data_IF_042295827669
#
_entry.id   IF_042295827669
#
_cell.length_a   1.000
_cell.length_b   1.000
_cell.length_c   1.000
_cell.angle_alpha   90.00
_cell.angle_beta   90.00
_cell.angle_gamma   90.00
#
_symmetry.space_group_name_H-M   'P 1'
#
loop_
_entity.id
_entity.type
_entity.pdbx_description
1 polymer ?
#
# COMPACT_ATOMS: atom_id res chain seq x y z
N UNK A 1 5.79 -25.83 -7.59
CA UNK A 1 5.76 -24.65 -7.08
C UNK A 1 5.19 -24.32 -5.83
N UNK A 2 5.63 -22.84 -5.20
CA UNK A 2 4.47 -23.04 -4.19
C UNK A 2 3.21 -22.18 -3.94
N UNK A 3 1.86 -22.32 -3.63
CA UNK A 3 0.98 -21.66 -3.55
C UNK A 3 0.88 -20.25 -2.53
N UNK A 4 1.10 -19.31 -3.20
CA UNK A 4 1.09 -18.08 -2.18
C UNK A 4 -0.39 -17.41 -2.02
N UNK A 5 -1.27 -17.74 -2.57
CA UNK A 5 -2.60 -17.02 -2.28
C UNK A 5 -3.70 -18.26 -2.85
N UNK A 6 -4.38 -18.78 -2.20
CA UNK A 6 -5.57 -19.82 -2.36
C UNK A 6 -7.05 -18.81 -1.98
N UNK A 7 -7.56 -19.13 -2.99
CA UNK A 7 -8.80 -18.34 -2.86
C UNK A 7 -10.25 -20.38 -3.21
N UNK A 8 -11.19 -20.11 -2.31
CA UNK A 8 -12.07 -21.18 -2.33
C UNK A 8 -13.57 -20.82 -1.97
N UNK A 9 -13.83 -20.86 -3.05
CA UNK A 9 -16.13 -20.93 -3.25
C UNK A 9 -16.37 -19.37 -2.75
N UNK A 10 -15.41 -17.96 -3.48
CA UNK A 10 -15.58 -16.81 -2.69
C UNK A 10 -17.28 -16.45 -3.74
N UNK A 11 -18.03 -15.99 -2.92
CA UNK A 11 -19.06 -15.23 -3.40
C UNK A 11 -19.54 -13.61 -2.95
N UNK A 12 -20.11 -12.50 -3.76
CA UNK A 12 -19.92 -11.58 -3.39
C UNK A 12 -21.20 -11.28 -3.86
N UNK A 13 -22.72 -10.59 -3.35
CA UNK A 13 -23.71 -9.79 -3.58
C UNK A 13 -23.97 -8.39 -2.79
N UNK A 14 -24.67 -7.69 -3.58
CA UNK A 14 -24.81 -6.31 -2.76
C UNK A 14 -26.67 -6.08 -3.13
N UNK A 15 -27.01 -6.35 -2.04
CA UNK A 15 -28.80 -6.93 -1.94
C UNK A 15 -29.29 -7.80 -2.86
N UNK A 16 -29.93 -7.61 -3.76
CA UNK A 16 -30.73 -8.54 -5.07
C UNK A 16 -29.39 -8.67 -5.89
N UNK A 17 -28.43 -7.93 -6.22
CA UNK A 17 -27.48 -7.66 -6.57
C UNK A 17 -26.18 -8.83 -6.74
N UNK A 18 -26.13 -10.12 -7.61
CA UNK A 18 -25.03 -11.16 -7.62
C UNK A 18 -24.03 -10.25 -8.08
N UNK A 19 -22.52 -9.99 -7.70
CA UNK A 19 -21.35 -9.77 -8.14
C UNK A 19 -21.12 -11.41 -8.95
N UNK A 20 -20.63 -12.06 -8.11
CA UNK A 20 -20.04 -13.16 -8.59
C UNK A 20 -20.16 -14.23 -7.16
N UNK A 21 -20.48 -15.57 -7.91
CA UNK A 21 -20.19 -16.57 -6.97
C UNK A 21 -19.49 -17.89 -7.38
N UNK A 22 -19.00 -18.71 -6.55
CA UNK A 22 -18.11 -19.97 -6.30
C UNK A 22 -17.34 -19.67 -7.52
N UNK A 23 -16.28 -18.63 -6.53
CA UNK A 23 -15.40 -18.23 -7.67
C UNK A 23 -14.08 -19.29 -6.75
N UNK A 24 -12.99 -19.93 -7.68
CA UNK A 24 -11.79 -20.53 -6.81
C UNK A 24 -11.10 -20.17 -7.77
N UNK A 25 -9.44 -19.90 -7.43
CA UNK A 25 -8.22 -20.14 -7.98
C UNK A 25 -6.97 -19.76 -6.93
N UNK A 26 -6.06 -20.35 -7.71
CA UNK A 26 -4.90 -20.26 -6.44
C UNK A 26 -4.09 -19.11 -7.23
N UNK A 27 -3.12 -18.75 -6.50
CA UNK A 27 -1.67 -17.68 -7.54
C UNK A 27 -0.54 -17.95 -6.78
N UNK A 28 0.67 -19.06 -7.74
CA UNK A 28 1.16 -19.56 -7.08
C UNK A 28 2.83 -18.16 -7.17
N UNK A 29 4.05 -18.65 -6.53
CA UNK A 29 4.72 -17.84 -6.18
C UNK A 29 5.46 -16.97 -7.85
N UNK A 30 5.55 -15.52 -8.29
CA UNK A 30 5.93 -15.51 -9.28
C UNK A 30 4.77 -15.44 -10.45
N UNK A 31 3.94 -15.84 -10.00
CA UNK A 31 2.33 -15.99 -10.85
C UNK A 31 2.12 -14.46 -11.73
N UNK A 32 1.84 -14.73 -12.67
CA UNK A 32 0.79 -13.24 -12.85
C UNK A 32 -0.84 -13.59 -13.69
N UNK A 33 -1.51 -13.21 -13.09
CA UNK A 33 -3.24 -13.41 -13.42
C UNK A 33 -3.71 -12.28 -13.69
N UNK A 34 -4.24 -12.39 -14.81
CA UNK A 34 -5.18 -11.06 -15.17
C UNK A 34 -6.68 -11.05 -15.24
N UNK A 35 -7.07 -10.00 -14.63
CA UNK A 35 -8.69 -10.07 -14.28
C UNK A 35 -9.35 -9.53 -15.02
N UNK A 36 -10.23 -10.49 -16.15
CA UNK A 36 -10.85 -10.49 -16.91
C UNK A 36 -12.61 -10.22 -16.94
N UNK A 37 -13.17 -9.42 -16.99
CA UNK A 37 -14.78 -9.45 -16.73
C UNK A 37 -14.88 -7.69 -17.23
N UNK A 38 -16.38 -7.59 -17.77
CA UNK A 38 -17.29 -6.32 -18.37
C UNK A 38 -17.46 -5.48 -17.08
N UNK A 39 -17.19 -4.19 -16.88
CA UNK A 39 -17.19 -3.68 -16.00
C UNK A 39 -18.75 -3.57 -15.22
N UNK A 40 -18.19 -2.94 -14.14
CA UNK A 40 -19.65 -3.52 -13.00
C UNK A 40 -19.53 -4.85 -12.09
N UNK A 41 -18.79 -5.86 -12.97
CA UNK A 41 -18.87 -6.78 -12.91
C UNK A 41 -18.08 -7.78 -11.31
N UNK A 42 -17.96 -6.38 -10.83
CA UNK A 42 -17.22 -6.71 -9.34
C UNK A 42 -15.48 -6.95 -8.79
N UNK A 43 -15.31 -6.76 -10.20
CA UNK A 43 -13.42 -7.20 -10.33
C UNK A 43 -12.65 -6.23 -9.09
N UNK A 44 -12.70 -5.27 -9.28
CA UNK A 44 -12.22 -4.15 -7.82
C UNK A 44 -13.29 -4.62 -6.40
N UNK A 45 -13.99 -4.80 -6.43
CA UNK A 45 -15.18 -5.75 -5.26
C UNK A 45 -14.17 -6.90 -4.56
N UNK A 46 -13.81 -7.70 -5.71
CA UNK A 46 -13.13 -9.38 -5.79
C UNK A 46 -11.44 -8.38 -5.13
N UNK A 47 -11.10 -7.76 -5.78
CA UNK A 47 -9.48 -7.31 -5.10
C UNK A 47 -9.60 -6.46 -3.85
N UNK A 48 -10.83 -5.79 -3.62
CA UNK A 48 -10.77 -5.57 -2.18
C UNK A 48 -11.09 -6.43 -1.09
N UNK A 49 -11.96 -7.82 -1.39
CA UNK A 49 -12.24 -8.72 -0.45
C UNK A 49 -10.61 -9.67 -0.11
N UNK A 50 -10.03 -9.48 -1.28
CA UNK A 50 -8.69 -9.96 -1.02
C UNK A 50 -7.55 -9.31 -0.33
N UNK A 51 -7.77 -7.99 -0.54
CA UNK A 51 -6.81 -6.54 0.40
C UNK A 51 -7.18 -6.64 1.96
N UNK A 52 -8.86 -7.46 1.84
CA UNK A 52 -9.41 -7.36 3.64
C UNK A 52 -10.35 -6.12 3.60
N UNK A 53 -10.84 -5.52 2.77
CA UNK A 53 -11.27 -3.89 3.14
C UNK A 53 -12.82 -3.95 2.72
N UNK A 54 -12.65 -5.75 1.94
CA UNK A 54 -14.26 -5.28 2.11
C UNK A 54 -14.47 -7.11 2.41
N UNK A 55 -15.92 -7.19 3.37
CA UNK A 55 -16.32 -8.89 3.81
C UNK A 55 -17.07 -9.11 2.70
N UNK A 56 -16.15 -10.53 1.65
CA UNK A 56 -17.09 -11.71 1.15
C UNK A 56 -18.35 -12.21 2.18
N UNK A 57 -19.25 -12.49 1.23
CA UNK A 57 -20.86 -13.04 1.44
C UNK A 57 -20.05 -14.74 2.10
N UNK A 58 -19.12 -15.40 1.13
CA UNK A 58 -18.95 -16.99 1.92
C UNK A 58 -17.60 -16.97 0.94
N UNK A 59 -17.42 -18.24 1.47
CA UNK A 59 -16.08 -18.79 0.65
C UNK A 59 -14.58 -18.89 2.02
N UNK A 60 -13.94 -18.85 1.48
CA UNK A 60 -12.30 -18.80 2.09
C UNK A 60 -10.77 -18.29 1.59
N UNK A 61 -10.21 -17.60 2.01
CA UNK A 61 -9.15 -17.02 1.55
C UNK A 61 -7.81 -17.23 2.22
N UNK A 62 -6.78 -18.15 1.71
CA UNK A 62 -5.41 -18.22 2.51
C UNK A 62 -4.34 -18.09 1.95
N UNK A 63 -4.03 -17.24 2.61
CA UNK A 63 -2.40 -16.42 2.16
C UNK A 63 -1.15 -17.66 2.43
N UNK A 64 0.17 -17.56 2.05
CA UNK A 64 0.91 -18.38 2.48
C UNK A 64 1.36 -17.08 3.76
N UNK A 65 1.79 -17.89 4.70
CA UNK A 65 2.60 -17.11 5.62
C UNK A 65 4.01 -16.57 5.46
N UNK A 66 4.22 -15.66 6.16
CA UNK A 66 5.45 -14.71 5.86
C UNK A 66 4.87 -13.85 4.59
N UNK A 67 3.92 -14.07 3.43
CA UNK A 67 3.64 -13.05 2.10
C UNK A 67 2.48 -11.95 2.89
N UNK A 68 3.56 -10.74 2.51
CA UNK A 68 2.18 -9.47 3.01
C UNK A 68 1.83 -9.35 1.27
N UNK A 69 0.26 -8.75 1.59
CA UNK A 69 -0.44 -8.23 0.48
C UNK A 69 -0.39 -6.88 0.31
N UNK A 70 -0.71 -6.50 -0.81
CA UNK A 70 -0.86 -5.04 -0.88
C UNK A 70 -1.66 -5.05 -2.14
N UNK A 71 -2.78 -3.97 -1.76
CA UNK A 71 -3.98 -3.94 -3.06
C UNK A 71 -3.44 -2.25 -3.27
N UNK A 72 -3.63 -2.08 -4.94
CA UNK A 72 -3.36 -1.14 -5.21
C UNK A 72 -4.87 -0.15 -5.64
N UNK A 73 -5.26 0.53 -5.17
CA UNK A 73 -6.61 1.39 -5.84
C UNK A 73 -6.59 2.09 -7.33
N UNK A 74 -7.89 1.63 -7.59
CA UNK A 74 -7.56 2.38 -9.18
C UNK A 74 -7.45 3.82 -9.31
N UNK A 75 -8.12 4.72 -8.25
CA UNK A 75 -8.42 6.21 -8.00
C UNK A 75 -7.89 6.02 -6.62
N UNK A 76 -6.18 7.24 -6.41
CA UNK A 76 -5.98 6.99 -5.07
C UNK A 76 -6.68 8.63 -4.32
N UNK A 77 -6.68 8.47 -3.46
CA UNK A 77 -7.19 9.55 -2.58
C UNK A 77 -5.69 9.63 -2.10
N UNK A 78 -5.32 11.07 -2.36
CA UNK A 78 -4.11 11.48 -1.98
C UNK A 78 -4.76 13.04 -1.21
N UNK A 79 -4.44 13.39 0.08
CA UNK A 79 -3.97 14.77 0.58
C UNK A 79 -3.81 15.26 -0.70
N UNK A 80 -4.46 16.33 -1.52
CA UNK A 80 -3.75 17.03 -2.70
C UNK A 80 -3.22 18.20 -1.70
N UNK A 81 -2.96 18.73 -0.73
CA UNK A 81 -2.00 19.60 -0.16
C UNK A 81 -1.02 19.66 0.35
N UNK A 82 -0.42 17.98 0.51
CA UNK A 82 0.76 17.55 0.70
C UNK A 82 1.89 17.28 -0.45
N UNK A 83 2.76 17.61 -0.07
CA UNK A 83 4.55 17.35 -1.52
C UNK A 83 3.97 15.91 -1.44
N UNK A 84 4.59 15.64 -2.63
CA UNK A 84 4.83 14.07 -3.50
C UNK A 84 5.38 13.15 -1.69
N UNK A 85 6.56 13.72 -1.36
CA UNK A 85 7.40 13.71 -0.37
C UNK A 85 6.97 12.90 0.75
N UNK A 86 5.71 13.93 1.44
CA UNK A 86 5.57 13.85 2.67
C UNK A 86 3.91 12.92 2.27
N UNK A 87 3.31 12.92 1.28
CA UNK A 87 2.61 11.75 0.68
C UNK A 87 2.94 10.41 0.72
N UNK A 88 4.08 10.15 0.33
CA UNK A 88 5.11 8.97 0.27
C UNK A 88 5.13 8.50 2.14
N UNK A 89 5.73 9.83 2.67
CA UNK A 89 6.00 9.28 4.21
C UNK A 89 4.71 9.00 4.47
N UNK A 90 3.79 9.29 4.75
CA UNK A 90 2.39 9.50 5.64
C UNK A 90 2.12 8.04 5.72
N UNK A 91 1.81 7.11 4.75
CA UNK A 91 1.75 6.05 4.37
C UNK A 91 2.24 4.74 5.44
N UNK A 92 3.85 5.38 5.57
CA UNK A 92 4.10 4.35 6.89
C UNK A 92 4.46 5.14 7.73
N UNK A 93 3.01 5.32 8.86
CA UNK A 93 2.63 6.56 9.87
C UNK A 93 3.67 6.12 10.88
N UNK A 94 4.20 4.97 11.19
CA UNK A 94 5.24 4.63 11.87
C UNK A 94 6.89 5.07 11.48
N UNK A 95 6.55 4.96 10.56
CA UNK A 95 8.43 5.12 10.35
C UNK A 95 8.28 6.69 10.18
N UNK A 96 7.46 7.46 9.18
CA UNK A 96 7.23 8.82 9.43
C UNK A 96 7.19 9.44 11.23
N UNK A 97 6.68 8.48 12.07
CA UNK A 97 6.37 9.48 12.78
C UNK A 97 7.69 9.72 13.79
N UNK A 98 8.73 7.82 13.76
CA UNK A 98 9.50 8.22 14.90
C UNK A 98 10.56 8.99 14.01
N UNK A 99 10.77 9.03 12.74
CA UNK A 99 11.85 10.01 12.52
C UNK A 99 11.42 11.68 12.78
N UNK A 100 10.18 11.95 12.84
CA UNK A 100 9.75 13.62 13.06
C UNK A 100 9.87 13.51 14.83
N UNK A 101 9.95 12.60 15.75
CA UNK A 101 9.99 12.74 16.97
C UNK A 101 11.40 12.70 17.00
N UNK A 102 12.10 12.07 16.19
CA UNK A 102 14.16 11.91 16.65
C UNK A 102 14.49 13.72 15.82
N UNK A 103 14.08 14.02 14.86
CA UNK A 103 14.48 15.16 14.22
C UNK A 103 14.02 16.41 15.08
N UNK A 104 12.98 16.48 16.13
CA UNK A 104 12.57 17.06 16.93
C UNK A 104 13.18 17.28 18.36
N UNK A 105 13.91 15.72 18.80
CA UNK A 105 14.67 15.46 19.62
C UNK A 105 15.94 16.22 19.89
N UNK A 106 16.46 15.71 18.50
CA UNK A 106 17.87 16.52 17.87
C UNK A 106 17.90 18.05 18.13
N UNK A 107 16.66 18.61 18.00
CA UNK A 107 16.31 19.87 17.95
C UNK A 107 16.82 21.05 19.59
N UNK A 108 15.95 19.94 20.27
CA UNK A 108 15.58 19.80 21.83
C UNK A 108 16.86 19.96 22.34
N UNK A 109 17.55 18.71 22.03
CA UNK A 109 18.90 18.48 23.13
C UNK A 109 18.68 17.36 24.42
N UNK A 110 17.68 17.12 24.36
CA UNK A 110 17.39 15.83 24.89
C UNK A 110 18.26 14.62 24.89
N UNK A 111 18.74 14.42 25.93
CA UNK A 111 19.51 13.14 25.51
C UNK A 111 19.57 12.10 25.78
N UNK A 112 18.82 11.66 26.95
CA UNK A 112 17.93 10.22 27.27
C UNK A 112 16.84 10.07 25.99
N UNK A 113 15.61 10.94 25.49
CA UNK A 113 15.15 10.76 24.83
C UNK A 113 15.68 10.78 23.34
N UNK A 114 17.10 10.70 22.79
CA UNK A 114 17.51 10.77 21.85
C UNK A 114 17.88 9.20 21.70
N UNK A 115 18.44 8.80 22.73
CA UNK A 115 18.99 7.21 23.06
C UNK A 115 17.74 6.51 22.55
N UNK A 116 16.81 6.64 23.00
CA UNK A 116 15.23 5.72 22.87
C UNK A 116 14.97 5.44 21.46
N UNK A 117 15.11 7.06 21.17
CA UNK A 117 14.25 7.09 19.25
C UNK A 117 15.42 6.69 18.82
N UNK A 118 16.57 6.46 18.54
CA UNK A 118 17.67 5.89 18.02
C UNK A 118 17.56 4.63 18.31
N UNK A 119 17.24 3.74 19.27
CA UNK A 119 16.65 2.48 19.12
C UNK A 119 15.37 2.31 18.36
N UNK A 120 14.49 2.92 18.20
CA UNK A 120 13.30 2.47 17.90
C UNK A 120 13.68 3.20 16.10
N UNK A 121 14.70 3.64 15.67
CA UNK A 121 14.97 4.08 14.33
C UNK A 121 15.36 2.88 13.51
N UNK A 122 16.74 2.25 14.90
CA UNK A 122 17.20 0.75 14.47
C UNK A 122 16.23 0.07 14.12
N UNK A 123 15.60 -0.28 15.10
CA UNK A 123 14.28 -1.81 15.00
C UNK A 123 13.39 -1.23 13.54
N UNK A 124 13.15 -0.46 13.36
CA UNK A 124 11.79 0.16 12.38
C UNK A 124 12.85 0.17 10.95
N UNK A 125 14.05 -0.11 11.18
CA UNK A 125 15.01 0.66 9.72
C UNK A 125 14.55 1.97 9.22
N UNK A 126 14.54 2.96 9.99
CA UNK A 126 13.88 3.96 9.48
C UNK A 126 15.07 5.42 8.92
N UNK A 127 16.32 4.69 8.92
CA UNK A 127 17.22 5.76 8.70
C UNK A 127 17.47 6.34 7.24
N UNK A 128 17.13 5.45 6.59
CA UNK A 128 17.11 4.96 4.81
C UNK A 128 15.77 5.35 4.47
N UNK A 129 15.00 5.64 5.41
CA UNK A 129 13.57 5.46 4.78
C UNK A 129 13.36 6.79 3.62
N UNK A 130 13.79 7.92 4.23
CA UNK A 130 13.44 8.87 3.28
C UNK A 130 14.42 8.72 2.05
N UNK A 131 15.64 8.67 2.22
CA UNK A 131 16.80 8.19 1.18
C UNK A 131 15.84 7.11 -0.05
N UNK A 132 15.18 6.37 0.56
CA UNK A 132 15.09 4.86 -0.30
C UNK A 132 13.67 5.60 -1.25
N UNK A 133 12.98 6.21 -0.02
CA UNK A 133 11.42 7.16 -0.87
C UNK A 133 11.89 7.92 -1.91
N UNK A 134 13.04 8.41 -1.87
CA UNK A 134 13.63 9.59 -2.75
C UNK A 134 13.88 8.86 -4.08
N UNK A 135 14.94 7.98 -3.99
CA UNK A 135 14.96 6.82 -5.01
C UNK A 135 14.34 6.45 -5.95
N UNK A 136 13.00 5.63 -5.45
CA UNK A 136 11.99 5.08 -5.73
C UNK A 136 11.07 6.33 -6.37
N UNK A 137 10.69 7.50 -6.05
CA UNK A 137 9.96 8.62 -7.07
C UNK A 137 11.66 9.16 -8.16
N UNK A 138 12.26 9.02 -7.70
CA UNK A 138 12.92 9.45 -9.00
C UNK A 138 13.31 8.36 -10.07
N UNK A 139 13.23 7.00 -9.57
CA UNK A 139 13.19 6.13 -10.53
C UNK A 139 11.62 5.98 -11.35
N UNK A 140 10.30 6.23 -10.71
CA UNK A 140 9.23 6.76 -11.14
C UNK A 140 9.39 7.58 -12.17
N UNK A 141 10.23 8.61 -12.42
CA UNK A 141 10.30 9.58 -13.54
C UNK A 141 9.34 10.80 -12.27
N UNK A 142 9.30 10.98 -11.46
CA UNK A 142 8.77 11.63 -10.69
C UNK A 142 10.08 12.77 -10.55
N UNK A 143 10.56 13.89 -10.93
CA UNK A 143 11.62 14.85 -10.45
C UNK A 143 11.04 15.87 -9.77
N UNK A 144 10.26 16.58 -9.44
CA UNK A 144 9.81 17.82 -7.86
C UNK A 144 9.55 16.79 -6.89
N UNK A 145 9.82 16.53 -6.14
CA UNK A 145 9.06 16.12 -4.85
C UNK A 145 8.94 17.07 -4.25
N UNK A 146 8.61 18.38 -4.35
CA UNK A 146 8.64 19.12 -3.04
C UNK A 146 7.07 19.79 -3.95
N UNK A 147 6.59 19.34 -5.21
CA UNK A 147 5.64 19.65 -6.05
C UNK A 147 3.82 19.58 -5.24
N UNK A 148 3.46 19.93 -4.54
CA UNK A 148 1.57 19.45 -4.33
C UNK A 148 1.41 17.80 -5.08
N UNK A 149 0.85 17.12 -4.65
CA UNK A 149 0.21 16.06 -5.20
C UNK A 149 -0.89 16.52 -6.16
N UNK A 150 -1.48 17.62 -5.45
CA UNK A 150 -2.54 17.63 -7.21
C UNK A 150 -2.23 18.00 -7.89
N UNK A 151 -0.88 18.62 -8.62
CA UNK A 151 0.05 19.01 -9.46
C UNK A 151 0.66 17.88 -10.36
N UNK A 152 0.53 16.48 -9.97
CA UNK A 152 0.92 15.60 -10.81
C UNK A 152 -0.18 15.10 -11.34
N UNK A 153 0.58 14.59 -12.59
CA UNK A 153 -0.46 14.16 -13.88
C UNK A 153 -1.10 12.46 -13.40
N UNK A 154 -2.08 12.26 -13.90
CA UNK A 154 -2.67 11.14 -13.30
C UNK A 154 -1.57 9.86 -13.87
N UNK A 155 -0.72 9.81 -14.55
CA UNK A 155 0.12 9.06 -14.35
C UNK A 155 1.15 8.97 -13.71
N UNK A 156 1.58 10.27 -13.25
CA UNK A 156 2.45 10.41 -12.34
C UNK A 156 1.78 9.44 -10.61
N UNK A 157 0.51 9.82 -10.81
CA UNK A 157 -0.19 9.84 -9.53
C UNK A 157 -0.21 8.47 -9.22
N UNK A 158 -0.83 7.65 -10.55
CA UNK A 158 -0.81 5.83 -10.56
C UNK A 158 0.84 5.58 -10.34
N UNK A 159 1.58 5.82 -10.92
CA UNK A 159 3.33 5.83 -10.45
C UNK A 159 3.53 5.69 -8.94
N UNK A 160 3.48 6.87 -8.93
CA UNK A 160 3.83 7.14 -6.84
C UNK A 160 3.03 6.03 -6.68
N UNK A 161 1.79 6.10 -6.39
CA UNK A 161 1.34 5.02 -6.12
C UNK A 161 1.21 3.66 -5.88
N UNK A 162 2.15 2.64 -6.90
CA UNK A 162 2.48 1.74 -7.09
C UNK A 162 3.87 1.18 -6.00
N UNK A 163 4.22 2.36 -5.51
CA UNK A 163 5.88 2.19 -4.91
C UNK A 163 5.71 2.63 -3.65
N UNK A 164 4.42 2.99 -3.18
CA UNK A 164 4.33 3.49 -2.22
C UNK A 164 3.76 2.18 -1.01
#
# INVERSE_FOLDING_TARGET
>A
MAIDLQIENISKSFGDLVLFSDISFTVEERQRIGLIARNGKGKSTLLKILAGEEPMDSGKITLRGGIRMGYLEQEPDFDGSLTVIEACMQRNSEKAGIIARYEKATTSGSSDELQHLMEEMDRLQAWDYETRAKQILTKLKIKDLNQPVRELSGGQKKRARAHL
#
